data_IF_569475072225
#
_entry.id   IF_569475072225
#
_cell.length_a   1.000
_cell.length_b   1.000
_cell.length_c   1.000
_cell.angle_alpha   90.00
_cell.angle_beta   90.00
_cell.angle_gamma   90.00
#
_symmetry.space_group_name_H-M   'P 1'
#
loop_
_entity.id
_entity.type
_entity.pdbx_description
1 polymer ?
#
# COMPACT_ATOMS: atom_id res chain seq x y z
N UNK A 1 -3.22 6.96 26.65
CA UNK A 1 -3.88 7.04 24.64
C UNK A 1 -4.00 8.21 24.44
N UNK A 2 -3.11 8.37 23.17
CA UNK A 2 -3.64 10.02 22.51
C UNK A 2 -4.68 9.64 21.54
N UNK A 3 -5.01 10.99 21.67
CA UNK A 3 -6.40 10.78 20.76
C UNK A 3 -6.09 11.38 19.29
N UNK A 4 -6.41 10.78 18.68
CA UNK A 4 -6.24 10.40 16.74
C UNK A 4 -7.13 11.42 16.54
N UNK A 5 -6.50 12.77 16.17
CA UNK A 5 -6.94 13.92 15.35
C UNK A 5 -7.50 13.70 14.09
N UNK A 6 -8.83 13.38 13.83
CA UNK A 6 -9.68 12.75 12.13
C UNK A 6 -8.96 14.38 11.15
N UNK A 7 -8.43 14.01 10.20
CA UNK A 7 -8.50 15.12 9.01
C UNK A 7 -9.35 14.43 7.97
N UNK A 8 -9.04 15.54 7.51
CA UNK A 8 -10.47 15.48 6.36
C UNK A 8 -9.99 16.94 4.95
N UNK A 9 -10.33 16.07 3.84
CA UNK A 9 -10.10 16.96 2.30
C UNK A 9 -10.86 17.96 2.17
N UNK A 10 -10.71 18.60 1.49
CA UNK A 10 -11.72 19.97 1.33
C UNK A 10 -13.01 19.58 0.38
N UNK A 11 -12.92 18.30 0.19
CA UNK A 11 -14.58 17.49 -0.27
C UNK A 11 -15.05 16.46 0.93
N UNK A 12 -14.52 16.70 2.41
CA UNK A 12 -15.27 16.03 3.41
C UNK A 12 -14.53 14.63 3.49
N UNK A 13 -13.68 14.08 2.32
CA UNK A 13 -13.38 12.91 2.88
C UNK A 13 -12.02 12.63 4.04
N UNK A 14 -12.34 11.64 4.54
CA UNK A 14 -11.57 11.33 5.81
C UNK A 14 -10.09 10.91 5.01
N UNK A 15 -9.04 11.98 5.53
CA UNK A 15 -7.44 11.49 4.85
C UNK A 15 -6.97 10.66 5.58
N UNK A 16 -7.27 10.38 6.68
CA UNK A 16 -6.65 9.30 7.73
C UNK A 16 -7.57 9.10 8.85
N UNK A 17 -7.96 7.55 8.11
CA UNK A 17 -8.93 7.14 8.81
C UNK A 17 -8.66 5.35 9.10
N UNK A 18 -8.64 4.39 10.16
CA UNK A 18 -8.54 3.01 10.15
C UNK A 18 -9.60 2.53 8.60
N UNK A 19 -8.87 1.79 7.97
CA UNK A 19 -9.70 0.93 6.78
C UNK A 19 -10.94 0.10 6.91
N UNK A 20 -11.43 0.29 7.61
CA UNK A 20 -12.98 0.04 8.09
C UNK A 20 -13.73 0.39 7.45
N UNK A 21 -14.19 0.73 5.86
CA UNK A 21 -14.93 1.52 4.66
C UNK A 21 -16.04 0.41 5.00
N UNK A 22 -16.86 0.82 6.07
CA UNK A 22 -18.07 0.60 6.16
C UNK A 22 -18.84 1.84 5.38
N UNK A 23 -20.00 1.66 4.96
CA UNK A 23 -20.58 2.64 4.46
C UNK A 23 -21.20 3.19 5.28
N UNK A 24 -21.17 4.62 5.42
CA UNK A 24 -22.32 5.72 6.16
C UNK A 24 -23.40 5.24 6.55
N UNK A 25 -24.19 4.59 6.02
CA UNK A 25 -25.46 4.00 5.95
C UNK A 25 -25.14 2.43 7.05
N UNK A 26 -24.33 1.75 7.00
CA UNK A 26 -24.15 1.16 8.04
C UNK A 26 -23.77 1.45 9.46
N UNK A 27 -22.70 2.72 9.46
CA UNK A 27 -22.63 3.31 10.98
C UNK A 27 -23.76 3.64 11.48
N UNK A 28 -24.68 4.53 10.53
CA UNK A 28 -25.55 5.06 11.36
C UNK A 28 -26.41 3.66 11.67
N UNK A 29 -26.60 2.80 10.83
CA UNK A 29 -27.52 1.92 11.11
C UNK A 29 -27.60 1.16 12.08
N UNK A 30 -25.53 0.64 12.71
CA UNK A 30 -25.20 0.09 13.79
C UNK A 30 -25.22 1.27 15.08
N UNK A 31 -25.00 2.42 15.02
CA UNK A 31 -25.36 2.93 16.01
C UNK A 31 -26.95 3.12 16.61
N UNK A 32 -27.73 3.34 15.83
CA UNK A 32 -28.92 3.35 15.84
C UNK A 32 -29.52 2.27 16.29
N UNK A 33 -28.97 1.01 16.10
CA UNK A 33 -29.41 -0.27 16.41
C UNK A 33 -28.93 -0.57 17.82
N UNK A 34 -27.58 -0.27 18.10
CA UNK A 34 -27.26 0.05 19.61
C UNK A 34 -27.77 0.69 20.77
N UNK A 35 -28.08 1.90 19.97
CA UNK A 35 -28.82 2.61 21.04
C UNK A 35 -30.01 2.25 21.34
N UNK A 36 -30.93 1.27 20.77
CA UNK A 36 -32.48 1.12 20.76
C UNK A 36 -32.00 -0.27 21.64
N UNK A 37 -31.27 -1.35 21.59
CA UNK A 37 -30.32 -2.32 22.14
C UNK A 37 -30.64 -1.69 23.62
N UNK A 38 -29.59 -0.68 24.16
CA UNK A 38 -29.47 -0.20 25.05
C UNK A 38 -30.45 0.22 26.10
N UNK A 39 -31.42 1.14 25.35
CA UNK A 39 -32.63 1.07 25.84
C UNK A 39 -33.70 0.05 26.46
N UNK A 40 -33.68 -0.79 25.64
CA UNK A 40 -34.28 -1.96 25.38
C UNK A 40 -34.13 -2.67 27.02
N UNK A 41 -32.57 -2.84 27.19
CA UNK A 41 -31.74 -3.12 28.01
C UNK A 41 -31.94 -2.43 29.67
N UNK A 42 -32.40 -1.42 29.52
CA UNK A 42 -32.36 -0.20 30.43
C UNK A 42 -34.19 -0.68 31.15
N UNK A 43 -34.62 -0.78 30.27
CA UNK A 43 -35.96 -1.00 30.56
C UNK A 43 -36.32 -2.50 30.78
N UNK A 44 -36.27 -3.24 30.76
CA UNK A 44 -35.96 -4.43 30.81
C UNK A 44 -35.58 -4.92 31.79
N UNK A 45 -33.91 -4.65 32.64
CA UNK A 45 -33.16 -4.65 33.65
C UNK A 45 -33.75 -5.36 34.91
N UNK A 46 -35.14 -4.77 35.21
CA UNK A 46 -35.66 -4.89 36.42
C UNK A 46 -37.16 -5.96 36.40
N UNK A 47 -37.15 -6.17 35.35
CA UNK A 47 -38.92 -7.36 34.83
C UNK A 47 -37.91 -8.76 34.64
N UNK A 48 -38.00 -9.66 35.19
CA UNK A 48 -37.50 -10.86 34.61
C UNK A 48 -38.17 -11.32 33.62
N UNK A 49 -39.65 -11.43 33.18
CA UNK A 49 -40.71 -11.81 31.83
C UNK A 49 -39.95 -10.91 31.18
N UNK A 50 -39.69 -9.66 30.91
CA UNK A 50 -39.71 -8.26 29.82
C UNK A 50 -37.50 -9.21 29.33
N UNK A 51 -36.92 -9.30 30.64
CA UNK A 51 -35.82 -9.98 30.41
C UNK A 51 -35.46 -11.33 28.94
N UNK A 52 -36.11 -12.37 29.96
CA UNK A 52 -36.59 -13.51 29.16
C UNK A 52 -36.87 -13.65 27.91
N UNK A 53 -37.89 -12.26 27.61
CA UNK A 53 -38.84 -11.92 26.06
C UNK A 53 -37.27 -11.56 25.69
N UNK A 54 -36.87 -10.70 26.09
CA UNK A 54 -35.85 -9.38 25.36
C UNK A 54 -34.72 -10.61 24.92
N UNK A 55 -33.98 -11.70 25.76
CA UNK A 55 -33.42 -12.36 25.70
C UNK A 55 -33.55 -13.37 24.48
N UNK A 56 -34.29 -13.80 24.06
CA UNK A 56 -35.20 -14.97 23.37
C UNK A 56 -35.03 -14.55 21.67
N UNK A 57 -35.85 -12.96 21.92
CA UNK A 57 -35.48 -12.05 20.47
C UNK A 57 -33.90 -11.93 20.20
N UNK A 58 -33.43 -11.62 20.92
CA UNK A 58 -31.47 -11.34 20.02
C UNK A 58 -31.19 -12.36 19.96
N UNK A 59 -31.89 -13.82 21.01
CA UNK A 59 -30.97 -15.28 20.47
C UNK A 59 -31.60 -15.47 18.64
N UNK A 60 -33.08 -15.25 18.94
CA UNK A 60 -33.63 -15.27 17.44
C UNK A 60 -32.89 -14.79 16.12
N UNK A 61 -32.62 -13.21 16.41
CA UNK A 61 -32.02 -12.40 15.73
C UNK A 61 -30.49 -12.77 15.27
N UNK A 62 -29.71 -13.86 15.76
CA UNK A 62 -28.38 -14.13 16.08
C UNK A 62 -28.74 -15.12 15.38
N UNK A 63 -29.06 -16.15 15.44
CA UNK A 63 -29.47 -17.24 14.79
C UNK A 63 -30.00 -16.88 13.48
N UNK A 64 -30.67 -15.91 13.15
CA UNK A 64 -31.03 -15.75 11.35
C UNK A 64 -29.62 -14.82 11.01
N UNK A 65 -29.15 -13.76 11.41
CA UNK A 65 -27.56 -13.36 11.23
C UNK A 65 -27.05 -14.77 10.41
N UNK A 66 -26.39 -15.89 11.28
CA UNK A 66 -25.54 -17.12 11.24
C UNK A 66 -25.84 -17.58 9.98
N UNK A 67 -27.28 -17.44 9.42
CA UNK A 67 -27.52 -18.45 8.42
C UNK A 67 -28.35 -17.82 7.02
N UNK A 68 -27.99 -16.40 7.43
CA UNK A 68 -27.69 -15.18 6.36
C UNK A 68 -26.33 -15.51 6.06
N UNK A 69 -25.58 -16.52 4.98
CA UNK A 69 -24.56 -16.67 4.06
C UNK A 69 -24.08 -15.55 3.90
N UNK A 70 -22.80 -14.82 3.41
CA UNK A 70 -22.36 -13.51 3.23
C UNK A 70 -23.01 -13.71 1.81
N UNK A 71 -23.94 -12.66 1.15
CA UNK A 71 -23.84 -12.36 -0.18
C UNK A 71 -22.25 -12.39 -0.26
N UNK A 72 -22.19 -13.32 -1.09
CA UNK A 72 -20.25 -13.41 -1.87
C UNK A 72 -20.10 -12.29 -1.64
N UNK A 73 -18.71 -11.61 -0.63
CA UNK A 73 -18.24 -10.46 -0.73
C UNK A 73 -16.92 -11.16 -1.94
N UNK A 74 -17.31 -11.22 -3.11
CA UNK A 74 -16.43 -11.54 -4.59
C UNK A 74 -15.03 -11.12 -4.32
N UNK A 75 -14.18 -11.53 -4.02
CA UNK A 75 -12.86 -11.40 -3.41
C UNK A 75 -12.51 -10.43 -4.30
N UNK A 76 -12.30 -8.96 -3.40
CA UNK A 76 -11.66 -7.85 -4.37
C UNK A 76 -10.80 -7.65 -5.56
N UNK A 77 -9.58 -9.16 -5.47
CA UNK A 77 -9.13 -9.62 -6.62
C UNK A 77 -10.24 -10.02 -7.78
N UNK A 78 -11.06 -11.25 -7.29
CA UNK A 78 -12.04 -11.41 -8.54
C UNK A 78 -13.10 -9.97 -9.56
N UNK A 79 -13.63 -9.12 -7.86
CA UNK A 79 -13.82 -8.11 -9.11
C UNK A 79 -13.31 -7.45 -10.37
N UNK A 80 -11.61 -7.02 -9.71
CA UNK A 80 -10.76 -6.64 -10.52
C UNK A 80 -10.28 -7.57 -11.78
N UNK A 81 -10.12 -8.66 -11.57
CA UNK A 81 -9.93 -9.59 -12.56
C UNK A 81 -10.93 -9.86 -13.61
N UNK A 82 -12.58 -9.76 -13.04
CA UNK A 82 -13.45 -10.21 -14.06
C UNK A 82 -13.78 -8.24 -15.03
N UNK A 83 -12.80 -7.27 -13.91
CA UNK A 83 -12.95 -5.97 -14.95
C UNK A 83 -12.26 -6.28 -15.59
N UNK A 84 -11.06 -6.28 -15.63
CA UNK A 84 -9.94 -6.65 -16.47
C UNK A 84 -9.74 -7.60 -17.51
N UNK A 85 -10.40 -8.49 -17.06
CA UNK A 85 -11.23 -9.53 -18.40
C UNK A 85 -9.84 -10.49 -18.26
N UNK A 86 -8.79 -10.59 -16.75
CA UNK A 86 -8.05 -11.69 -16.80
C UNK A 86 -7.65 -11.59 -15.18
N UNK A 87 -7.32 -13.14 -14.82
CA UNK A 87 -6.90 -13.34 -13.54
C UNK A 87 -4.99 -12.92 -13.47
N UNK A 88 -4.88 -12.69 -11.91
CA UNK A 88 -3.69 -12.11 -11.67
C UNK A 88 -3.00 -13.57 -11.63
N UNK A 89 -1.56 -12.69 -12.07
CA UNK A 89 -0.21 -14.21 -12.24
C UNK A 89 0.13 -14.25 -10.66
N UNK A 90 -0.16 -16.19 -10.52
CA UNK A 90 0.34 -16.42 -9.36
C UNK A 90 1.59 -16.25 -8.69
N UNK A 91 2.78 -16.08 -10.01
CA UNK A 91 3.92 -15.58 -9.73
C UNK A 91 4.31 -14.92 -10.94
N UNK A 92 5.48 -13.84 -10.27
CA UNK A 92 5.96 -12.52 -11.05
C UNK A 92 7.61 -13.10 -10.65
N UNK A 93 8.30 -13.17 -11.67
CA UNK A 93 9.48 -13.18 -12.39
C UNK A 93 10.19 -11.88 -12.31
N UNK A 94 10.87 -10.55 -11.32
CA UNK A 94 11.54 -9.72 -11.78
C UNK A 94 12.81 -10.06 -11.82
N UNK A 95 13.29 -9.89 -13.25
CA UNK A 95 14.67 -10.18 -13.97
C UNK A 95 14.96 -8.80 -13.54
N UNK A 96 16.78 -8.92 -12.56
CA UNK A 96 17.20 -7.69 -13.25
C UNK A 96 17.66 -6.75 -14.11
N UNK A 97 17.24 -5.74 -14.45
CA UNK A 97 17.73 -5.13 -15.68
C UNK A 97 19.16 -5.71 -16.35
N UNK A 98 18.99 -5.65 -17.65
CA UNK A 98 20.50 -6.21 -18.26
C UNK A 98 21.51 -5.17 -18.24
N UNK A 99 22.61 -5.35 -17.65
CA UNK A 99 23.82 -4.30 -17.58
C UNK A 99 23.81 -3.88 -19.32
N UNK A 100 23.16 -2.92 -19.72
CA UNK A 100 24.00 -2.46 -20.60
C UNK A 100 25.39 -1.70 -20.56
N UNK A 101 26.41 -2.44 -21.56
CA UNK A 101 27.68 -2.15 -21.68
C UNK A 101 27.81 -0.89 -22.42
N UNK A 102 27.01 0.25 -22.11
CA UNK A 102 27.37 1.30 -23.24
C UNK A 102 28.69 1.61 -22.80
N UNK A 103 29.34 1.33 -23.93
CA UNK A 103 30.99 2.00 -23.92
C UNK A 103 31.04 3.40 -23.93
N UNK A 104 30.13 4.53 -23.06
CA UNK A 104 29.75 5.55 -23.57
C UNK A 104 30.15 5.98 -22.16
N UNK A 105 31.23 6.82 -22.20
CA UNK A 105 31.52 7.48 -20.92
C UNK A 105 30.42 8.71 -20.66
N UNK A 106 29.54 8.35 -19.30
CA UNK A 106 28.71 9.24 -18.92
C UNK A 106 29.85 10.51 -18.47
N UNK A 107 30.10 11.09 -19.19
CA UNK A 107 30.91 13.11 -18.70
C UNK A 107 29.80 13.62 -17.85
N UNK A 108 29.68 13.41 -16.40
CA UNK A 108 29.22 13.87 -15.47
C UNK A 108 29.53 15.48 -16.24
N UNK A 109 28.33 16.50 -16.13
CA UNK A 109 28.51 17.88 -16.63
C UNK A 109 28.79 18.02 -14.93
N UNK A 110 30.59 18.68 -15.04
CA UNK A 110 31.04 18.62 -13.54
C UNK A 110 30.37 20.24 -13.31
N UNK A 111 29.92 20.57 -12.55
CA UNK A 111 29.05 22.06 -12.00
C UNK A 111 30.10 23.00 -11.69
N UNK A 112 30.06 24.02 -12.53
CA UNK A 112 31.08 24.91 -12.35
C UNK A 112 31.71 25.69 -11.39
N UNK A 113 32.92 25.41 -11.07
CA UNK A 113 33.64 25.69 -10.02
C UNK A 113 33.94 27.66 -10.67
N UNK A 114 34.12 28.64 -9.99
CA UNK A 114 34.40 29.64 -10.00
C UNK A 114 36.08 29.54 -10.41
N UNK A 115 36.23 30.88 -10.93
CA UNK A 115 37.59 31.14 -11.33
C UNK A 115 38.69 30.84 -9.83
N UNK A 116 39.85 29.91 -9.99
CA UNK A 116 41.00 30.45 -9.66
C UNK A 116 42.12 30.46 -11.07
N UNK A 117 43.05 31.73 -11.08
CA UNK A 117 43.74 31.41 -11.91
C UNK A 117 44.60 30.76 -11.25
N UNK A 118 45.62 30.21 -12.93
CA UNK A 118 47.07 30.35 -12.50
C UNK A 118 47.82 29.71 -13.94
N UNK A 119 48.84 30.70 -14.24
CA UNK A 119 49.04 29.55 -15.75
C UNK A 119 50.14 28.80 -15.31
N UNK A 120 50.70 28.02 -15.77
CA UNK A 120 51.95 27.78 -16.66
C UNK A 120 51.72 26.47 -17.33
N UNK A 121 53.08 26.99 -18.44
CA UNK A 121 53.67 25.95 -19.31
C UNK A 121 53.87 24.89 -20.40
N UNK A 122 53.53 24.51 -21.30
CA UNK A 122 53.48 23.89 -22.12
C UNK A 122 54.89 22.94 -21.86
N UNK A 123 54.66 21.79 -21.90
CA UNK A 123 56.29 21.01 -22.40
C UNK A 123 56.17 19.24 -23.22
N UNK A 124 55.64 19.41 -24.25
CA UNK A 124 55.86 17.87 -24.84
C UNK A 124 57.61 18.33 -25.41
N UNK A 125 58.21 17.00 -26.20
CA UNK A 125 58.18 15.73 -26.85
C UNK A 125 58.88 14.81 -26.02
N UNK A 126 59.18 13.32 -27.15
CA UNK A 126 58.71 13.66 -27.92
C UNK A 126 57.88 11.58 -28.50
N UNK A 127 57.68 11.26 -29.45
CA UNK A 127 57.37 9.95 -29.90
C UNK A 127 58.24 9.27 -30.48
N UNK A 128 58.43 7.84 -30.02
CA UNK A 128 59.17 7.20 -31.22
C UNK A 128 60.05 6.02 -30.18
N UNK A 129 59.68 4.91 -30.97
CA UNK A 129 60.61 3.37 -30.63
C UNK A 129 60.34 2.42 -29.46
N UNK A 130 59.80 1.23 -29.31
CA UNK A 130 59.75 0.38 -30.61
C UNK A 130 58.77 -0.97 -30.06
N UNK A 131 58.79 -1.28 -31.18
CA UNK A 131 57.71 -3.21 -30.82
C UNK A 131 59.12 -3.61 -30.56
N UNK A 132 58.88 -4.58 -29.39
CA UNK A 132 59.29 -6.04 -28.99
C UNK A 132 57.38 -6.93 -28.52
N UNK A 133 57.40 -7.53 -29.32
CA UNK A 133 56.11 -8.94 -28.61
C UNK A 133 57.38 -9.85 -28.09
N UNK A 134 56.65 -10.16 -27.04
CA UNK A 134 57.22 -11.40 -26.75
C UNK A 134 55.79 -12.14 -26.26
N UNK A 135 56.29 -13.72 -26.79
CA UNK A 135 54.70 -14.38 -27.39
C UNK A 135 55.04 -15.45 -26.28
N UNK A 136 54.27 -16.20 -25.70
CA UNK A 136 53.88 -17.65 -25.28
C UNK A 136 54.49 -18.33 -23.74
N UNK A 137 53.82 -18.45 -22.90
CA UNK A 137 53.80 -20.22 -22.66
C UNK A 137 54.70 -21.02 -21.74
N UNK A 138 54.09 -21.82 -20.60
CA UNK A 138 54.19 -21.90 -19.52
C UNK A 138 55.27 -23.11 -19.00
N UNK A 139 55.29 -23.19 -17.86
CA UNK A 139 56.33 -24.25 -17.30
C UNK A 139 55.93 -24.66 -16.01
#
# INVERSE_FOLDING_TARGET
MAARHLCYDANGHELEGSSTSLSPTIKKLYSQTCSQFSLALHEAKHCEDKMEYLNKVVADAFAHLRQTVPLDEQSKVQEFESFIGRTSPSIINIHPPDIANTKDSGKRLKRGSEEIINKRKKHNPPKGADNLYFVLNNG
#
